data_IF_704110464097
#
_entry.id   IF_704110464097
#
_cell.length_a   1.000
_cell.length_b   1.000
_cell.length_c   1.000
_cell.angle_alpha   90.00
_cell.angle_beta   90.00
_cell.angle_gamma   90.00
#
_symmetry.space_group_name_H-M   'P 1'
#
loop_
_entity.id
_entity.type
_entity.pdbx_description
1 polymer ?
#
# COMPACT_ATOMS: atom_id res chain seq x y z
N UNK A 1 -10.10 -32.42 -1.50
CA UNK A 1 -9.95 -30.81 -0.52
C UNK A 1 -9.46 -29.87 -0.93
N UNK A 2 -8.13 -29.87 -1.37
CA UNK A 2 -6.96 -29.34 -1.79
C UNK A 2 -7.41 -28.78 -3.43
N UNK A 3 -7.93 -29.67 -3.94
CA UNK A 3 -7.87 -29.13 -5.77
C UNK A 3 -8.17 -27.71 -5.93
N UNK A 4 -8.84 -26.89 -5.06
CA UNK A 4 -9.40 -25.34 -5.65
C UNK A 4 -8.22 -24.58 -5.41
N UNK A 5 -7.42 -24.99 -4.22
CA UNK A 5 -6.50 -24.24 -3.47
C UNK A 5 -4.90 -24.30 -4.65
N UNK A 6 -5.42 -25.92 -5.14
CA UNK A 6 -3.78 -26.03 -5.76
C UNK A 6 -4.13 -25.39 -7.29
N UNK A 7 -5.28 -25.23 -7.69
CA UNK A 7 -5.67 -25.02 -8.98
C UNK A 7 -5.87 -23.15 -9.57
N UNK A 8 -6.43 -22.91 -7.86
CA UNK A 8 -6.03 -21.32 -7.75
C UNK A 8 -4.31 -20.89 -7.64
N UNK A 9 -3.79 -21.38 -7.27
CA UNK A 9 -2.15 -20.55 -6.50
C UNK A 9 -1.07 -21.33 -7.36
N UNK A 10 -1.51 -22.50 -8.62
CA UNK A 10 -0.62 -23.38 -9.00
C UNK A 10 -0.38 -22.76 -10.66
N UNK A 11 -1.35 -22.45 -10.65
CA UNK A 11 -1.73 -22.34 -12.28
C UNK A 11 -2.64 -20.70 -12.50
N UNK A 12 -2.25 -19.95 -13.74
CA UNK A 12 -2.77 -18.88 -14.23
C UNK A 12 -4.28 -18.85 -14.77
N UNK A 13 -4.86 -18.34 -14.93
CA UNK A 13 -6.05 -18.09 -15.78
C UNK A 13 -5.91 -18.78 -17.10
N UNK A 14 -4.90 -17.93 -17.52
CA UNK A 14 -4.43 -18.21 -18.65
C UNK A 14 -3.76 -19.81 -19.09
N UNK A 15 -3.01 -20.37 -18.44
CA UNK A 15 -2.75 -21.77 -18.35
C UNK A 15 -3.94 -23.06 -18.47
N UNK A 16 -4.78 -22.59 -17.19
CA UNK A 16 -5.96 -23.25 -16.97
C UNK A 16 -6.69 -23.04 -18.22
N UNK A 17 -6.70 -21.93 -18.76
CA UNK A 17 -7.34 -22.15 -20.25
C UNK A 17 -6.80 -22.71 -21.36
N UNK A 18 -5.77 -23.13 -21.65
CA UNK A 18 -5.01 -23.67 -22.32
C UNK A 18 -5.06 -24.96 -21.72
N UNK A 19 -5.07 -25.34 -20.61
CA UNK A 19 -5.33 -26.90 -20.35
C UNK A 19 -6.83 -27.96 -20.89
N UNK A 20 -7.89 -26.52 -20.26
CA UNK A 20 -9.32 -27.38 -20.41
C UNK A 20 -9.81 -27.18 -22.03
N UNK A 21 -8.79 -26.38 -22.93
CA UNK A 21 -9.49 -26.35 -24.19
C UNK A 21 -8.28 -27.67 -24.84
N UNK A 22 -7.17 -28.39 -24.37
CA UNK A 22 -6.95 -29.74 -24.59
C UNK A 22 -7.35 -30.79 -24.48
N UNK A 23 -8.34 -30.45 -23.23
CA UNK A 23 -8.93 -31.51 -22.71
C UNK A 23 -10.29 -31.83 -23.63
N UNK A 24 -10.88 -30.75 -24.31
CA UNK A 24 -11.71 -31.04 -25.14
C UNK A 24 -12.76 -29.71 -25.01
N UNK A 25 -12.69 -28.94 -23.90
CA UNK A 25 -13.84 -27.90 -23.38
C UNK A 25 -13.51 -26.79 -24.86
N UNK A 26 -15.25 -26.62 -25.37
CA UNK A 26 -15.48 -25.90 -26.35
C UNK A 26 -15.34 -24.32 -25.75
N UNK A 27 -16.21 -24.18 -24.99
CA UNK A 27 -16.40 -22.98 -24.57
C UNK A 27 -15.22 -22.04 -23.70
N UNK A 28 -14.34 -22.62 -23.58
CA UNK A 28 -12.93 -22.03 -23.17
C UNK A 28 -12.21 -20.43 -23.12
N UNK A 29 -12.81 -19.92 -24.83
CA UNK A 29 -12.79 -18.67 -24.81
C UNK A 29 -13.55 -17.59 -24.62
N UNK A 30 -14.28 -17.65 -24.25
CA UNK A 30 -15.51 -17.10 -23.85
C UNK A 30 -15.88 -17.05 -22.26
N UNK A 31 -15.38 -18.10 -21.22
CA UNK A 31 -15.34 -18.51 -19.98
C UNK A 31 -14.79 -17.47 -19.12
N UNK A 32 -15.60 -16.99 -18.58
CA UNK A 32 -14.71 -16.03 -16.81
C UNK A 32 -14.08 -16.41 -16.37
N UNK A 33 -12.95 -16.64 -15.78
CA UNK A 33 -12.02 -16.51 -14.62
C UNK A 33 -12.92 -17.67 -13.43
N UNK A 34 -13.70 -17.58 -12.86
CA UNK A 34 -14.52 -18.20 -12.22
C UNK A 34 -15.02 -19.87 -12.85
N UNK A 35 -15.29 -19.09 -14.04
CA UNK A 35 -15.75 -20.80 -14.52
C UNK A 35 -15.34 -21.52 -14.64
N UNK A 36 -13.85 -21.11 -15.23
CA UNK A 36 -12.52 -21.78 -15.85
C UNK A 36 -11.80 -22.35 -14.21
N UNK A 37 -11.75 -21.44 -13.36
CA UNK A 37 -11.47 -22.50 -12.35
C UNK A 37 -12.55 -23.57 -11.51
N UNK A 38 -13.64 -23.07 -11.69
CA UNK A 38 -14.54 -24.17 -11.72
C UNK A 38 -14.32 -25.59 -12.26
N UNK A 39 -14.43 -25.03 -13.26
CA UNK A 39 -13.98 -26.51 -14.43
C UNK A 39 -12.75 -26.66 -13.57
N UNK A 40 -11.66 -26.27 -13.66
CA UNK A 40 -10.62 -26.53 -13.67
C UNK A 40 -9.89 -27.44 -12.05
N UNK A 41 -11.30 -27.38 -11.37
CA UNK A 41 -11.05 -27.93 -9.59
C UNK A 41 -12.25 -29.00 -9.88
N UNK A 42 -12.90 -29.10 -11.33
CA UNK A 42 -14.08 -30.28 -11.39
C UNK A 42 -12.85 -31.57 -11.67
N UNK A 43 -12.17 -30.96 -12.69
CA UNK A 43 -11.14 -31.87 -13.46
C UNK A 43 -10.55 -32.36 -13.04
N UNK A 44 -9.42 -31.83 -12.05
CA UNK A 44 -8.33 -32.18 -10.56
C UNK A 44 -8.97 -33.31 -10.39
N UNK A 45 -10.38 -33.05 -9.89
CA UNK A 45 -11.31 -34.26 -8.79
C UNK A 45 -11.35 -35.76 -9.67
N UNK A 46 -11.24 -35.26 -11.18
CA UNK A 46 -11.88 -36.70 -11.65
C UNK A 46 -10.88 -37.42 -11.81
N UNK A 47 -11.15 -38.91 -12.30
CA UNK A 47 -9.54 -39.97 -12.61
C UNK A 47 -10.03 -40.07 -14.52
N UNK A 48 -9.76 -38.71 -14.89
CA UNK A 48 -9.93 -39.23 -16.12
C UNK A 48 -8.91 -38.62 -17.44
N UNK A 49 -8.84 -38.35 -18.22
CA UNK A 49 -7.61 -37.96 -19.45
C UNK A 49 -7.29 -36.17 -18.99
N UNK A 50 -8.71 -35.66 -18.91
CA UNK A 50 -8.03 -33.92 -18.04
C UNK A 50 -7.05 -33.85 -17.00
N UNK A 51 -7.68 -34.48 -15.88
CA UNK A 51 -7.02 -34.78 -14.73
C UNK A 51 -5.29 -35.38 -14.82
N UNK A 52 -5.08 -36.19 -15.47
CA UNK A 52 -4.14 -36.69 -16.17
C UNK A 52 -3.32 -35.34 -16.84
N UNK A 53 -4.20 -34.45 -17.76
CA UNK A 53 -3.02 -33.31 -18.15
C UNK A 53 -2.92 -32.49 -17.54
N UNK A 54 -3.41 -32.30 -16.64
CA UNK A 54 -3.36 -31.22 -15.72
C UNK A 54 -2.38 -31.68 -14.74
N UNK A 55 -2.16 -32.78 -14.21
CA UNK A 55 -1.04 -33.40 -13.36
C UNK A 55 -0.02 -32.97 -14.02
N UNK A 56 0.25 -33.08 -15.42
CA UNK A 56 1.49 -32.82 -16.26
C UNK A 56 1.98 -31.59 -16.62
N UNK A 57 0.83 -30.85 -16.44
CA UNK A 57 0.97 -29.25 -16.65
C UNK A 57 1.45 -28.73 -15.04
N UNK A 58 1.14 -29.49 -14.56
CA UNK A 58 1.77 -28.42 -12.98
C UNK A 58 3.27 -29.15 -13.21
N UNK A 59 3.49 -30.79 -13.21
CA UNK A 59 4.87 -31.01 -12.83
C UNK A 59 5.60 -30.49 -13.84
N UNK A 60 4.97 -29.99 -15.08
CA UNK A 60 5.65 -29.11 -16.70
C UNK A 60 6.38 -27.98 -15.71
N UNK A 61 5.40 -27.04 -15.43
CA UNK A 61 5.46 -25.65 -15.15
C UNK A 61 6.36 -25.74 -13.67
N UNK A 62 6.68 -26.39 -12.90
CA UNK A 62 7.52 -26.45 -11.49
C UNK A 62 8.46 -27.52 -11.65
N UNK A 63 9.30 -28.01 -12.74
CA UNK A 63 9.91 -29.18 -12.90
C UNK A 63 10.89 -28.85 -12.14
N UNK A 64 10.79 -27.65 -12.06
CA UNK A 64 13.03 -26.61 -11.41
C UNK A 64 12.38 -27.20 -9.45
N UNK A 65 11.37 -26.85 -9.10
CA UNK A 65 11.58 -26.67 -7.70
C UNK A 65 11.41 -28.46 -7.64
N UNK A 66 10.63 -29.16 -8.39
CA UNK A 66 9.88 -30.60 -8.22
C UNK A 66 11.37 -31.13 -8.22
N UNK A 67 12.69 -31.10 -8.94
CA UNK A 67 13.43 -31.72 -8.71
C UNK A 67 14.56 -31.40 -7.65
N UNK A 68 14.51 -29.93 -6.86
CA UNK A 68 14.77 -29.68 -5.73
C UNK A 68 14.30 -30.55 -4.62
N UNK A 69 12.95 -30.78 -4.36
CA UNK A 69 11.96 -31.35 -3.26
C UNK A 69 12.17 -33.21 -3.78
N UNK A 70 12.48 -33.23 -4.36
CA UNK A 70 12.76 -35.29 -4.80
C UNK A 70 14.04 -35.46 -4.53
N UNK A 71 14.57 -34.55 -3.23
CA UNK A 71 15.94 -34.85 -2.48
C UNK A 71 15.76 -35.15 -1.40
N UNK A 72 14.72 -34.67 -0.99
CA UNK A 72 13.55 -34.91 0.60
C UNK A 72 13.27 -36.14 0.96
N UNK A 73 13.76 -36.43 1.84
CA UNK A 73 12.49 -37.86 2.13
C UNK A 73 12.14 -37.96 3.80
N UNK A 74 12.19 -36.92 4.40
CA UNK A 74 11.24 -36.82 6.09
C UNK A 74 10.38 -35.33 5.60
N UNK A 75 9.44 -35.29 6.23
CA UNK A 75 8.29 -34.24 6.54
C UNK A 75 8.86 -32.91 7.07
N UNK A 76 9.87 -33.32 7.61
CA UNK A 76 10.70 -32.03 8.71
C UNK A 76 11.31 -31.42 7.27
N UNK A 77 12.45 -31.72 6.91
CA UNK A 77 13.32 -31.47 5.35
C UNK A 77 12.05 -31.12 4.73
N UNK A 78 10.87 -31.50 3.88
CA UNK A 78 10.03 -30.67 2.43
C UNK A 78 9.35 -29.64 3.80
N UNK A 79 8.92 -29.62 4.76
CA UNK A 79 8.72 -28.30 5.51
C UNK A 79 9.92 -27.22 5.70
N UNK A 80 11.07 -27.54 6.19
CA UNK A 80 12.08 -26.15 6.30
C UNK A 80 11.98 -25.91 4.35
N UNK A 81 12.34 -26.85 3.42
CA UNK A 81 12.28 -26.55 1.95
C UNK A 81 10.95 -25.57 1.89
N UNK A 82 10.09 -26.07 2.35
CA UNK A 82 8.95 -24.69 2.17
C UNK A 82 8.74 -23.33 2.46
N UNK A 83 9.34 -23.34 3.97
CA UNK A 83 9.71 -22.16 4.58
C UNK A 83 10.32 -21.38 3.68
N UNK A 84 12.12 -21.92 3.45
CA UNK A 84 12.72 -21.15 2.55
C UNK A 84 11.99 -20.57 1.15
N UNK A 85 10.70 -21.85 0.52
CA UNK A 85 10.34 -21.43 -0.80
C UNK A 85 9.79 -19.93 -0.55
N UNK A 86 9.18 -19.79 0.59
CA UNK A 86 8.00 -18.64 1.07
C UNK A 86 8.71 -17.45 0.98
N UNK A 87 9.48 -17.47 1.72
CA UNK A 87 10.43 -16.27 2.26
C UNK A 87 11.23 -15.76 0.56
N UNK A 88 11.87 -16.84 -0.50
CA UNK A 88 11.82 -16.66 -1.75
C UNK A 88 11.03 -16.36 -2.75
N UNK A 89 9.76 -16.35 -2.34
CA UNK A 89 8.44 -16.41 -3.12
C UNK A 89 8.10 -16.66 -4.05
N UNK A 90 8.40 -18.29 -3.90
CA UNK A 90 8.38 -19.23 -4.78
C UNK A 90 7.18 -20.18 -4.47
N UNK A 91 6.10 -19.69 -3.83
CA UNK A 91 5.11 -20.38 -3.30
C UNK A 91 4.26 -21.28 -4.29
N UNK A 92 4.04 -20.63 -5.33
CA UNK A 92 3.25 -21.71 -6.25
C UNK A 92 3.78 -23.17 -6.61
N UNK A 93 5.16 -23.22 -6.78
CA UNK A 93 5.81 -24.46 -7.35
C UNK A 93 6.15 -25.26 -6.12
N UNK A 94 6.49 -24.29 -4.88
CA UNK A 94 6.58 -25.04 -3.48
C UNK A 94 5.62 -25.66 -2.94
N UNK A 95 4.29 -25.56 -3.26
CA UNK A 95 3.10 -25.44 -3.04
C UNK A 95 2.87 -27.05 -3.39
N UNK A 96 2.84 -26.73 -4.71
CA UNK A 96 2.67 -28.32 -5.49
C UNK A 96 3.93 -29.60 -5.28
N UNK A 97 4.94 -29.23 -4.83
CA UNK A 97 5.68 -29.66 -4.70
C UNK A 97 5.47 -30.83 -3.56
N UNK A 98 4.94 -30.03 -2.34
CA UNK A 98 4.76 -30.09 -1.07
C UNK A 98 3.52 -31.20 -1.54
N UNK A 99 2.61 -30.56 -1.96
CA UNK A 99 1.04 -31.79 -2.32
C UNK A 99 1.21 -32.96 -3.31
N UNK A 100 2.36 -32.69 -4.06
CA UNK A 100 2.55 -34.51 -5.17
C UNK A 100 3.89 -35.22 -4.43
N UNK A 101 4.67 -34.58 -3.36
CA UNK A 101 5.80 -35.63 -2.85
C UNK A 101 4.89 -36.69 -2.32
N UNK A 102 5.65 -38.09 -2.46
CA UNK A 102 5.65 -39.16 -1.44
C UNK A 102 5.95 -39.02 -0.37
N UNK A 103 6.70 -38.34 0.36
CA UNK A 103 7.12 -38.35 1.92
C UNK A 103 6.12 -37.23 2.28
N UNK A 104 5.30 -36.76 1.84
CA UNK A 104 4.30 -36.00 2.23
C UNK A 104 3.39 -36.45 3.22
N UNK A 105 2.89 -35.64 4.24
CA UNK A 105 1.90 -37.11 5.15
C UNK A 105 0.88 -35.50 5.68
N UNK A 106 -0.12 -36.18 6.16
CA UNK A 106 -1.57 -35.29 6.32
C UNK A 106 -1.52 -34.11 6.91
N UNK A 107 -0.65 -33.84 8.13
CA UNK A 107 -0.26 -32.99 9.32
C UNK A 107 0.58 -32.12 8.30
N UNK A 108 1.15 -32.12 7.77
CA UNK A 108 2.10 -31.50 6.84
C UNK A 108 1.43 -30.93 5.63
N UNK A 109 0.83 -31.59 4.80
CA UNK A 109 0.01 -30.71 3.92
C UNK A 109 -0.89 -30.23 4.40
N UNK A 110 -1.91 -30.30 5.77
CA UNK A 110 -2.93 -29.74 6.11
C UNK A 110 -2.27 -28.25 6.71
N UNK A 111 -1.23 -28.38 7.39
CA UNK A 111 -0.46 -26.79 7.41
C UNK A 111 -0.45 -26.18 6.92
N UNK A 112 0.53 -26.35 5.65
CA UNK A 112 0.83 -25.73 4.46
C UNK A 112 -0.21 -25.21 3.46
N UNK A 113 -1.16 -26.06 3.21
CA UNK A 113 -2.40 -25.75 3.17
C UNK A 113 -3.37 -24.19 3.89
N UNK A 114 -3.11 -24.07 5.23
CA UNK A 114 -3.98 -23.53 6.01
C UNK A 114 -2.77 -22.29 5.85
N UNK A 115 -1.60 -22.45 5.43
CA UNK A 115 -0.76 -21.28 5.08
C UNK A 115 -1.12 -20.39 4.01
N UNK A 116 -1.02 -21.29 2.75
CA UNK A 116 -1.92 -20.93 1.25
C UNK A 116 -3.11 -20.69 1.72
N UNK A 117 -4.23 -20.80 2.57
CA UNK A 117 -5.14 -19.88 2.77
C UNK A 117 -5.24 -18.99 2.79
N UNK A 118 -4.56 -18.61 4.48
CA UNK A 118 -4.14 -17.33 4.86
C UNK A 118 -3.37 -16.29 3.82
N UNK A 119 -2.90 -16.96 3.57
CA UNK A 119 -2.06 -15.88 2.47
C UNK A 119 -2.97 -15.78 0.90
N UNK A 120 -3.61 -16.32 0.84
CA UNK A 120 -4.74 -15.93 -0.39
C UNK A 120 -6.13 -15.15 0.26
N UNK A 121 -6.02 -15.10 2.11
CA UNK A 121 -7.54 -14.30 2.37
C UNK A 121 -6.33 -12.79 2.17
N UNK A 122 -4.83 -13.20 2.88
CA UNK A 122 -4.34 -11.80 2.77
C UNK A 122 -3.73 -11.18 1.82
N UNK A 123 -3.74 -12.06 0.65
CA UNK A 123 -3.55 -11.17 -1.10
C UNK A 123 -5.05 -10.59 -1.39
N UNK A 124 -5.95 -11.15 -1.20
CA UNK A 124 -7.46 -11.57 -1.70
C UNK A 124 -8.01 -10.03 -0.65
N UNK A 125 -7.51 -9.28 0.70
CA UNK A 125 -7.90 -8.36 1.70
C UNK A 125 -7.37 -7.21 1.11
N UNK A 126 -5.69 -6.99 0.86
CA UNK A 126 -4.70 -5.82 1.16
C UNK A 126 -4.74 -5.76 -0.32
N UNK A 127 -4.54 -6.59 -1.34
CA UNK A 127 -4.12 -6.13 -2.74
C UNK A 127 -4.64 -5.29 -4.28
N UNK A 128 -6.03 -4.87 -3.58
CA UNK A 128 -6.73 -3.97 -4.74
C UNK A 128 -6.16 -2.43 -4.70
N UNK A 129 -6.37 -2.12 -3.60
CA UNK A 129 -5.52 -0.26 -2.98
C UNK A 129 -4.07 -0.40 -3.09
N UNK A 130 -3.07 -1.45 -2.40
CA UNK A 130 -1.90 -1.69 -2.71
C UNK A 130 -1.19 -1.54 -3.93
N UNK A 131 -2.16 -2.47 -4.89
CA UNK A 131 -1.31 -2.98 -6.22
C UNK A 131 -1.64 -1.49 -6.98
N UNK A 132 -3.02 -0.82 -6.77
CA UNK A 132 -3.08 0.61 -7.68
C UNK A 132 -1.93 1.10 -7.03
N UNK A 133 -1.65 1.51 -5.79
CA UNK A 133 -1.13 2.41 -5.05
C UNK A 133 0.26 1.99 -5.64
N UNK A 134 0.77 0.89 -5.44
CA UNK A 134 2.38 0.53 -6.09
C UNK A 134 2.49 0.57 -7.58
N UNK A 135 1.68 0.53 -8.55
CA UNK A 135 1.28 0.64 -9.72
C UNK A 135 1.84 2.36 -9.87
N UNK A 136 0.73 3.22 -8.94
CA UNK A 136 1.07 4.94 -9.12
C UNK A 136 2.23 5.05 -8.41
N UNK A 137 2.53 4.97 -7.39
CA UNK A 137 4.31 5.17 -7.11
C UNK A 137 5.14 4.90 -8.52
N UNK A 138 5.26 3.64 -8.99
CA UNK A 138 6.10 2.86 -9.93
C UNK A 138 6.25 3.86 -11.06
N UNK A 139 4.73 4.43 -11.57
CA UNK A 139 4.65 5.79 -12.37
C UNK A 139 5.49 6.80 -12.20
N UNK A 140 4.92 7.29 -10.91
CA UNK A 140 5.53 8.17 -10.26
C UNK A 140 7.11 8.82 -9.83
N UNK A 141 7.45 7.46 -9.43
CA UNK A 141 9.12 7.51 -9.86
C UNK A 141 9.64 7.61 -11.24
N UNK A 142 9.10 6.49 -12.01
CA UNK A 142 9.91 6.93 -13.38
C UNK A 142 9.31 8.67 -14.09
N UNK A 143 8.43 8.83 -14.13
CA UNK A 143 8.07 10.17 -14.30
C UNK A 143 9.36 10.96 -13.49
N UNK A 144 9.67 10.94 -12.33
CA UNK A 144 10.52 11.83 -11.64
C UNK A 144 12.11 11.69 -11.85
N UNK A 145 12.16 10.43 -12.46
CA UNK A 145 13.65 9.69 -12.75
C UNK A 145 13.87 10.80 -14.21
N UNK A 146 12.32 10.98 -15.11
CA UNK A 146 12.81 11.08 -16.61
C UNK A 146 12.61 12.55 -16.53
N UNK A 147 12.24 13.31 -15.23
CA UNK A 147 11.99 15.16 -14.86
C UNK A 147 13.49 15.26 -14.42
N UNK A 148 14.70 14.23 -13.31
CA UNK A 148 15.59 14.50 -13.54
C UNK A 148 16.59 14.36 -14.30
N UNK A 149 17.00 13.40 -15.14
CA UNK A 149 17.73 13.59 -16.27
C UNK A 149 17.10 14.57 -17.49
N UNK A 150 15.96 15.13 -17.40
CA UNK A 150 16.04 16.38 -18.15
C UNK A 150 16.65 17.60 -17.36
N UNK A 151 16.81 17.41 -16.70
CA UNK A 151 16.96 18.35 -15.75
C UNK A 151 18.96 18.53 -15.85
N UNK A 152 19.47 17.57 -15.74
CA UNK A 152 20.74 17.23 -15.58
C UNK A 152 21.15 17.54 -17.06
N UNK A 153 20.78 16.81 -18.02
CA UNK A 153 20.74 17.30 -19.68
C UNK A 153 21.00 19.02 -19.82
N UNK A 154 19.95 19.51 -19.13
CA UNK A 154 19.97 21.12 -19.20
C UNK A 154 20.91 21.77 -18.32
N UNK A 155 21.23 21.35 -17.34
CA UNK A 155 22.23 21.82 -16.68
C UNK A 155 23.99 21.51 -17.11
N UNK A 156 24.01 20.41 -17.91
CA UNK A 156 25.40 19.84 -18.44
C UNK A 156 25.35 20.84 -19.85
N UNK A 157 24.67 21.00 -20.54
CA UNK A 157 24.42 21.60 -21.72
C UNK A 157 24.71 23.89 -21.43
N UNK A 158 23.82 24.25 -20.15
CA UNK A 158 24.55 25.19 -19.54
C UNK A 158 25.88 25.65 -18.92
N UNK A 159 26.27 24.08 -18.73
CA UNK A 159 27.56 24.40 -18.24
C UNK A 159 28.60 24.27 -19.48
N UNK A 160 28.46 23.97 -20.32
CA UNK A 160 29.27 24.14 -21.93
C UNK A 160 28.96 25.29 -22.44
N UNK A 161 27.88 25.53 -22.25
CA UNK A 161 27.39 27.13 -22.95
C UNK A 161 28.40 28.33 -21.91
N UNK A 162 28.37 28.14 -20.89
CA UNK A 162 29.52 28.86 -19.56
C UNK A 162 30.75 28.99 -20.17
N UNK A 163 31.56 27.36 -20.39
CA UNK A 163 32.41 27.35 -20.63
C UNK A 163 33.04 27.77 -22.07
N UNK A 164 32.07 27.89 -23.49
CA UNK A 164 32.20 28.64 -24.80
C UNK A 164 32.37 30.07 -24.32
N UNK A 165 31.59 30.18 -23.75
CA UNK A 165 31.14 31.79 -23.67
C UNK A 165 32.51 32.80 -22.56
N UNK A 166 32.98 31.80 -21.69
CA UNK A 166 34.15 32.27 -20.67
C UNK A 166 35.21 32.30 -22.13
N UNK A 167 35.93 31.73 -22.98
CA UNK A 167 36.27 31.36 -23.87
C UNK A 167 36.23 32.27 -24.85
N UNK A 168 35.17 32.71 -25.70
CA UNK A 168 34.91 34.13 -26.43
C UNK A 168 35.07 35.49 -25.65
N UNK A 169 34.95 35.66 -23.84
CA UNK A 169 35.05 36.44 -23.10
C UNK A 169 36.62 37.04 -22.97
N UNK A 170 37.25 35.45 -23.13
CA UNK A 170 38.60 35.40 -22.70
C UNK A 170 39.52 36.00 -24.06
N UNK A 171 38.92 35.19 -25.31
CA UNK A 171 39.27 35.79 -26.80
C UNK A 171 39.32 37.44 -27.22
N UNK A 172 37.67 37.88 -26.44
CA UNK A 172 37.45 39.24 -26.95
C UNK A 172 38.70 39.97 -26.24
N UNK A 173 38.75 39.78 -24.49
CA UNK A 173 39.43 40.44 -24.07
C UNK A 173 40.71 40.79 -24.10
N UNK A 174 41.30 39.43 -25.08
CA UNK A 174 42.62 39.53 -25.28
C UNK A 174 42.49 40.94 -26.76
N UNK A 175 41.92 40.43 -27.84
CA UNK A 175 41.86 40.91 -29.22
C UNK A 175 41.82 42.73 -28.77
N UNK A 176 40.84 43.06 -27.62
CA UNK A 176 40.46 44.40 -27.09
C UNK A 176 41.96 44.86 -26.52
N UNK A 177 42.55 44.28 -25.62
CA UNK A 177 43.98 44.61 -25.39
C UNK A 177 45.10 44.75 -26.47
N UNK A 178 44.91 44.28 -27.26
CA UNK A 178 46.11 44.21 -28.71
C UNK A 178 45.15 45.51 -29.44
N UNK A 179 44.04 46.03 -29.45
CA UNK A 179 43.37 47.11 -30.20
C UNK A 179 44.27 48.02 -29.39
N UNK A 180 43.97 47.94 -28.28
CA UNK A 180 44.31 49.45 -27.09
C UNK A 180 45.89 49.25 -27.41
N UNK A 181 46.48 48.57 -27.34
CA UNK A 181 48.03 48.56 -28.15
C UNK A 181 48.63 49.09 -29.19
N UNK A 182 47.53 49.18 -30.30
CA UNK A 182 47.09 49.08 -31.60
C UNK A 182 46.50 50.87 -32.00
N UNK A 183 45.99 51.17 -30.99
CA UNK A 183 45.10 52.42 -31.05
C UNK A 183 46.28 53.51 -30.43
N UNK A 184 48.04 53.53 -30.81
CA UNK A 184 48.40 54.43 -30.63
C UNK A 184 48.10 56.04 -31.62
N UNK A 185 47.26 55.71 -32.89
CA UNK A 185 47.12 56.72 -33.68
C UNK A 185 45.70 56.57 -33.69
N UNK A 186 44.80 57.81 -33.93
CA UNK A 186 43.37 57.97 -34.00
C UNK A 186 42.48 58.22 -34.96
N UNK A 187 42.40 57.52 -36.06
CA UNK A 187 41.38 57.59 -37.29
C UNK A 187 40.86 56.58 -37.39
N UNK A 188 39.56 55.71 -36.33
CA UNK A 188 38.48 55.19 -36.70
C UNK A 188 37.37 54.78 -35.96
N UNK A 189 36.84 56.33 -35.15
CA UNK A 189 35.53 56.32 -34.25
C UNK A 189 34.62 56.14 -34.60
N UNK A 190 33.90 56.20 -35.71
CA UNK A 190 32.27 56.37 -35.89
C UNK A 190 31.96 54.90 -35.99
N UNK A 191 32.26 53.77 -36.77
CA UNK A 191 31.85 52.76 -37.01
C UNK A 191 32.02 51.58 -35.51
N UNK A 192 32.87 51.99 -34.50
CA UNK A 192 33.06 50.87 -33.54
C UNK A 192 32.10 51.95 -32.20
N UNK A 193 31.96 52.74 -32.34
CA UNK A 193 30.43 53.24 -31.34
C UNK A 193 29.39 52.82 -31.52
N UNK A 194 29.12 52.62 -32.69
CA UNK A 194 27.77 51.88 -33.24
C UNK A 194 27.73 50.66 -32.72
N UNK A 195 28.49 50.05 -33.11
CA UNK A 195 28.44 48.15 -32.07
C UNK A 195 28.77 48.51 -31.14
N UNK A 196 29.51 48.89 -30.13
CA UNK A 196 30.09 49.32 -28.56
C UNK A 196 28.48 49.43 -28.09
N UNK A 197 27.43 50.19 -28.10
CA UNK A 197 26.52 51.03 -27.93
C UNK A 197 25.23 50.19 -27.77
N UNK A 198 25.42 49.05 -29.20
CA UNK A 198 24.31 47.84 -29.81
C UNK A 198 24.75 47.01 -28.37
N UNK A 199 25.88 46.28 -27.98
CA UNK A 199 26.68 45.34 -27.01
C UNK A 199 26.41 45.51 -25.50
N UNK A 200 26.79 47.11 -25.43
CA UNK A 200 26.19 47.02 -24.25
C UNK A 200 24.74 47.58 -23.67
N UNK A 201 24.20 47.79 -24.27
CA UNK A 201 22.46 47.72 -24.19
C UNK A 201 22.03 46.19 -24.13
N UNK A 202 22.84 45.31 -25.09
CA UNK A 202 22.17 44.08 -25.04
C UNK A 202 22.99 43.07 -23.75
N UNK A 203 24.16 43.99 -23.20
CA UNK A 203 24.54 43.20 -22.02
C UNK A 203 23.76 43.78 -21.10
N UNK A 204 23.80 45.24 -20.55
CA UNK A 204 22.51 46.25 -19.59
C UNK A 204 21.33 44.82 -19.74
N UNK A 205 20.84 44.49 -20.49
CA UNK A 205 19.18 44.12 -20.84
C UNK A 205 19.87 42.22 -20.21
N UNK A 206 20.83 41.96 -20.35
CA UNK A 206 21.11 40.85 -19.54
C UNK A 206 21.33 40.68 -18.10
N UNK A 207 21.60 41.40 -17.70
CA UNK A 207 22.13 42.03 -16.51
C UNK A 207 20.71 42.05 -15.78
N UNK A 208 20.07 42.61 -16.30
CA UNK A 208 18.53 43.51 -15.83
C UNK A 208 17.99 42.00 -15.41
N UNK A 209 17.72 41.25 -16.56
CA UNK A 209 17.06 39.85 -16.20
C UNK A 209 17.72 38.90 -15.37
N UNK A 210 19.07 38.24 -15.31
CA UNK A 210 20.09 37.89 -14.26
C UNK A 210 19.62 38.48 -12.78
N UNK A 211 19.47 39.45 -12.52
CA UNK A 211 18.80 40.28 -11.74
C UNK A 211 17.78 39.88 -10.76
N UNK A 212 17.02 39.89 -11.89
CA UNK A 212 15.54 39.40 -11.92
C UNK A 212 15.13 37.70 -11.64
N UNK A 213 15.47 36.74 -12.36
CA UNK A 213 15.93 35.71 -11.71
C UNK A 213 16.45 35.57 -10.43
N UNK A 214 17.50 36.03 -9.74
CA UNK A 214 18.29 36.02 -8.53
C UNK A 214 17.30 36.26 -7.64
N UNK A 215 16.29 37.47 -7.86
CA UNK A 215 15.44 37.99 -6.97
C UNK A 215 14.21 37.07 -6.59
N UNK A 216 13.89 36.50 -7.90
CA UNK A 216 13.05 35.48 -7.39
C UNK A 216 12.79 34.20 -7.03
N UNK A 217 14.32 33.69 -7.17
CA UNK A 217 15.03 32.30 -6.53
C UNK A 217 15.29 32.41 -4.79
N UNK A 218 15.60 33.92 -4.72
CA UNK A 218 15.79 34.23 -3.24
C UNK A 218 15.21 34.18 -2.44
N UNK A 219 13.69 34.59 -3.50
CA UNK A 219 12.15 34.87 -2.82
C UNK A 219 11.00 32.81 -2.74
N UNK A 220 11.87 32.48 -3.69
CA UNK A 220 11.43 31.13 -3.37
C UNK A 220 12.05 29.98 -2.62
N UNK A 221 13.38 30.47 -2.31
CA UNK A 221 13.92 29.76 -1.12
C UNK A 221 13.74 30.46 0.25
N UNK A 222 13.48 31.40 0.29
CA UNK A 222 12.94 31.64 1.60
C UNK A 222 11.46 31.41 2.12
N UNK A 223 10.45 30.93 1.05
CA UNK A 223 9.34 30.40 0.87
C UNK A 223 9.38 28.90 1.58
N UNK A 224 10.72 28.33 0.88
CA UNK A 224 10.78 26.51 1.38
C UNK A 224 11.42 26.39 2.58
N UNK A 225 11.86 27.40 3.04
CA UNK A 225 11.96 27.43 4.54
C UNK A 225 11.48 27.72 5.05
N UNK A 226 10.54 28.59 5.11
CA UNK A 226 9.58 28.75 5.85
C UNK A 226 8.47 27.88 5.89
N UNK A 227 8.17 27.22 5.06
CA UNK A 227 7.07 25.97 4.86
C UNK A 227 7.86 24.83 5.15
N UNK A 228 9.02 24.31 5.65
CA UNK A 228 9.72 23.96 6.08
C UNK A 228 10.02 23.80 7.97
N UNK A 229 10.13 24.95 8.13
CA UNK A 229 9.83 25.32 9.10
C UNK A 229 8.62 25.08 10.24
N UNK A 230 7.70 25.66 9.24
CA UNK A 230 6.13 25.58 9.28
C UNK A 230 5.43 23.71 9.71
N UNK A 231 6.29 22.76 8.72
CA UNK A 231 5.78 21.30 8.59
C UNK A 231 6.56 21.02 10.41
N UNK A 232 8.15 21.12 10.82
CA UNK A 232 8.79 20.85 11.93
C UNK A 232 7.99 21.24 13.29
N UNK A 233 7.63 22.54 13.20
CA UNK A 233 6.27 22.86 14.39
C UNK A 233 5.12 21.92 14.39
N UNK A 234 4.84 22.02 13.53
CA UNK A 234 2.96 21.59 13.14
C UNK A 234 3.39 19.81 13.60
N UNK A 235 4.71 19.19 13.53
CA UNK A 235 4.84 17.81 13.81
C UNK A 235 5.34 17.71 15.06
N UNK A 236 6.06 18.37 15.64
CA UNK A 236 6.17 18.28 17.11
C UNK A 236 5.02 18.75 18.22
N UNK A 237 4.61 19.87 17.80
CA UNK A 237 2.72 20.01 17.81
C UNK A 237 2.12 18.87 18.59
N UNK A 238 1.96 18.29 17.11
CA UNK A 238 1.47 17.00 16.71
C UNK A 238 1.91 15.71 17.77
N UNK A 239 2.87 15.57 18.23
CA UNK A 239 3.42 14.46 18.73
C UNK A 239 3.34 15.56 20.17
N UNK A 240 3.39 16.24 20.93
CA UNK A 240 2.86 16.80 22.03
C UNK A 240 1.51 16.07 22.49
N UNK A 241 0.72 16.69 21.45
CA UNK A 241 -1.01 16.79 21.40
C UNK A 241 -1.17 14.93 21.34
N UNK A 242 -0.78 13.55 20.37
CA UNK A 242 -0.40 13.22 21.05
C UNK A 242 -0.20 12.12 22.18
N UNK A 243 0.92 12.19 22.96
CA UNK A 243 1.27 12.11 24.19
C UNK A 243 0.37 12.22 25.11
N UNK A 244 0.00 13.61 25.34
CA UNK A 244 -1.14 14.16 25.96
C UNK A 244 -2.55 13.41 25.86
N UNK A 245 -2.89 13.26 24.82
CA UNK A 245 -3.91 12.01 24.67
C UNK A 245 -3.86 10.14 25.06
N UNK A 246 -2.63 10.21 25.00
CA UNK A 246 -2.20 8.89 25.62
C UNK A 246 -2.10 8.86 27.07
N UNK A 247 -1.89 10.06 27.78
CA UNK A 247 -1.56 10.03 29.16
C UNK A 247 -3.30 10.09 29.58
N UNK A 248 -4.24 10.73 29.01
CA UNK A 248 -5.39 11.13 29.68
C UNK A 248 -6.35 10.01 28.93
N UNK A 249 -5.90 9.16 28.10
CA UNK A 249 -6.50 7.78 27.88
C UNK A 249 -6.31 7.00 28.70
N UNK A 250 -5.15 6.52 29.37
CA UNK A 250 -4.04 5.86 30.26
C UNK A 250 -4.97 6.12 32.01
N UNK A 251 -5.36 7.21 31.88
CA UNK A 251 -6.34 7.58 32.94
C UNK A 251 -7.90 7.67 33.24
N UNK A 252 -8.24 7.18 32.12
CA UNK A 252 -9.05 7.12 31.55
C UNK A 252 -9.82 5.60 32.05
N UNK A 253 -8.46 4.79 31.73
CA UNK A 253 -8.38 3.19 31.79
C UNK A 253 -8.88 3.24 33.36
N UNK A 254 -10.06 2.27 33.82
CA UNK A 254 -10.75 2.11 35.28
C UNK A 254 -9.57 1.55 35.66
N UNK A 255 -8.83 1.84 36.95
CA UNK A 255 -7.78 1.05 38.19
C UNK A 255 -9.43 -0.11 38.28
N UNK A 256 -8.83 -1.04 38.06
CA UNK A 256 -9.86 -2.30 38.41
C UNK A 256 -9.92 -2.42 40.09
N UNK A 257 -10.99 -1.36 40.25
CA UNK A 257 -11.96 -2.02 41.49
C UNK A 257 -13.33 -2.51 41.11
N UNK A 258 -13.31 -3.31 41.46
CA UNK A 258 -14.82 -4.22 40.76
C UNK A 258 -15.54 -3.16 41.43
N UNK A 259 -15.96 -2.30 41.34
CA UNK A 259 -17.48 -1.53 42.29
C UNK A 259 -18.85 -2.33 41.29
N UNK A 260 -19.60 -3.62 41.89
CA UNK A 260 -20.56 -4.07 42.15
C UNK A 260 -21.27 -4.30 40.55
N UNK A 261 -21.05 -5.72 40.35
CA UNK A 261 -21.04 -6.24 39.10
C UNK A 261 -23.09 -6.14 39.26
N UNK A 262 -23.46 -5.57 38.23
CA UNK A 262 -24.89 -5.82 38.65
C UNK A 262 -25.46 -6.87 37.72
N UNK A 263 -26.20 -8.04 38.73
CA UNK A 263 -26.61 -9.25 37.66
C UNK A 263 -27.41 -8.68 36.55
N UNK A 264 -26.83 -8.69 35.75
CA UNK A 264 -27.28 -8.90 34.56
C UNK A 264 -26.69 -10.44 33.42
N UNK A 265 -27.63 -10.98 33.53
CA UNK A 265 -26.70 -12.47 33.16
C UNK A 265 -26.91 -12.92 31.58
N UNK A 266 -26.49 -11.71 30.95
CA UNK A 266 -26.52 -11.56 29.30
C UNK A 266 -24.94 -11.51 29.41
N UNK A 267 -24.24 -12.19 28.61
CA UNK A 267 -23.18 -11.92 27.85
C UNK A 267 -23.55 -11.03 26.54
N UNK A 268 -23.44 -9.44 26.04
CA UNK A 268 -23.80 -8.62 25.42
C UNK A 268 -22.44 -8.64 24.53
N UNK A 269 -23.12 -8.92 23.27
CA UNK A 269 -21.97 -8.81 22.17
C UNK A 269 -21.91 -7.28 21.31
N UNK A 270 -21.11 -6.38 21.66
CA UNK A 270 -21.21 -5.29 20.92
C UNK A 270 -19.81 -5.43 19.55
N UNK A 271 -20.25 -4.87 18.36
CA UNK A 271 -19.58 -4.77 17.12
C UNK A 271 -19.08 -2.76 17.29
N UNK A 272 -18.01 -3.19 17.37
CA UNK A 272 -17.42 -1.67 17.22
C UNK A 272 -16.63 -1.92 15.85
N UNK A 273 -16.98 -0.77 14.86
CA UNK A 273 -16.32 -1.04 13.70
C UNK A 273 -15.64 0.57 13.11
N UNK A 274 -14.45 0.56 13.16
CA UNK A 274 -13.57 1.90 12.55
C UNK A 274 -12.46 1.79 13.85
N UNK A 275 -12.15 2.77 13.96
CA UNK A 275 -11.47 3.18 15.06
C UNK A 275 -9.63 2.87 14.66
N UNK A 276 -9.20 2.90 15.60
CA UNK A 276 -7.78 3.11 15.81
C UNK A 276 -6.76 1.28 16.40
N UNK A 277 -6.28 0.68 15.34
CA UNK A 277 -5.97 -0.74 15.45
C UNK A 277 -4.67 -0.54 16.81
N UNK A 278 -4.05 0.50 17.04
CA UNK A 278 -3.73 0.39 18.15
C UNK A 278 -4.06 0.38 19.45
N UNK A 279 -5.43 0.63 19.57
CA UNK A 279 -6.52 1.10 20.61
C UNK A 279 -7.50 -0.26 20.99
N UNK A 280 -7.20 -1.32 20.05
CA UNK A 280 -8.15 -2.44 20.09
C UNK A 280 -8.07 -3.51 21.39
N UNK A 281 -7.02 -3.68 21.90
CA UNK A 281 -6.50 -4.47 23.07
C UNK A 281 -7.34 -3.68 24.12
N UNK A 282 -7.03 -2.27 24.32
CA UNK A 282 -7.33 -1.84 25.48
C UNK A 282 -8.86 -1.64 25.52
N UNK A 283 -9.24 -1.41 24.43
CA UNK A 283 -10.92 -1.29 24.04
C UNK A 283 -11.59 -2.57 24.25
N UNK A 284 -10.83 -3.50 24.71
CA UNK A 284 -11.03 -4.83 24.68
C UNK A 284 -11.18 -5.22 25.97
N UNK A 285 -10.20 -4.70 26.89
CA UNK A 285 -10.09 -4.74 28.18
C UNK A 285 -11.12 -4.02 29.28
N UNK A 286 -10.96 -2.65 28.70
CA UNK A 286 -12.30 -2.07 28.84
C UNK A 286 -13.58 -2.73 28.74
N UNK A 287 -14.81 -3.16 27.51
CA UNK A 287 -15.46 -4.25 27.27
C UNK A 287 -15.73 -5.47 28.27
N UNK A 288 -14.52 -6.17 28.48
CA UNK A 288 -14.26 -7.04 29.39
C UNK A 288 -14.64 -6.83 31.10
N UNK A 289 -13.97 -5.65 31.34
CA UNK A 289 -14.65 -5.36 32.91
C UNK A 289 -16.02 -5.14 33.17
N UNK A 290 -17.03 -4.88 31.77
CA UNK A 290 -18.43 -4.84 31.78
C UNK A 290 -18.87 -5.69 31.55
N UNK A 291 -18.21 -7.37 31.23
CA UNK A 291 -18.98 -8.66 30.39
C UNK A 291 -19.49 -8.24 29.32
N UNK A 292 -19.16 -7.39 28.34
CA UNK A 292 -19.14 -7.45 27.28
C UNK A 292 -18.22 -8.37 26.48
N UNK A 293 -18.69 -9.17 25.43
CA UNK A 293 -17.93 -9.58 23.79
C UNK A 293 -17.33 -9.00 23.06
N UNK A 294 -16.23 -7.80 22.65
CA UNK A 294 -16.23 -7.04 21.99
C UNK A 294 -16.05 -7.34 20.76
N UNK A 295 -16.66 -7.71 19.29
CA UNK A 295 -16.26 -8.08 18.15
C UNK A 295 -15.76 -6.71 17.22
N UNK A 296 -14.67 -6.52 16.52
CA UNK A 296 -13.71 -5.48 15.99
C UNK A 296 -13.85 -6.07 14.19
N UNK A 297 -14.99 -4.91 13.37
CA UNK A 297 -14.05 -5.01 12.18
C UNK A 297 -13.35 -3.31 11.98
N UNK A 298 -12.44 -3.28 11.11
CA UNK A 298 -11.57 -2.16 11.14
C UNK A 298 -12.67 -0.76 10.72
N UNK A 299 -13.73 -1.35 9.75
CA UNK A 299 -14.29 0.09 9.09
C UNK A 299 -14.11 0.14 7.24
N UNK A 300 -13.48 -1.47 6.74
CA UNK A 300 -12.68 -1.38 5.83
C UNK A 300 -11.50 -0.75 5.33
N UNK A 301 -10.60 -0.63 6.24
CA UNK A 301 -8.95 -0.35 6.04
C UNK A 301 -8.29 -1.82 5.37
N UNK A 302 -8.48 -3.08 6.01
CA UNK A 302 -7.79 -4.17 6.04
C UNK A 302 -9.00 -5.49 5.85
N UNK A 303 -9.88 -5.04 6.66
CA UNK A 303 -11.09 -5.90 7.13
C UNK A 303 -11.88 -5.77 5.54
N UNK A 304 -12.91 -6.76 4.99
CA UNK A 304 -13.43 -6.74 3.86
C UNK A 304 -15.39 -6.63 4.39
N UNK A 305 -15.59 -5.18 3.69
CA UNK A 305 -17.04 -5.28 4.72
C UNK A 305 -18.53 -6.35 4.18
N UNK A 306 -18.05 -7.22 3.32
CA UNK A 306 -18.88 -8.28 3.43
C UNK A 306 -18.81 -9.08 4.32
N UNK A 307 -17.39 -8.62 5.65
CA UNK A 307 -18.10 -9.48 6.98
C UNK A 307 -18.70 -8.76 7.63
N UNK A 308 -19.07 -7.58 7.36
CA UNK A 308 -20.26 -6.59 8.56
C UNK A 308 -21.41 -7.10 8.57
N UNK A 309 -22.18 -8.20 7.50
CA UNK A 309 -23.16 -8.78 7.70
C UNK A 309 -23.52 -9.77 8.72
N UNK A 310 -22.02 -10.80 8.69
CA UNK A 310 -21.63 -11.70 9.87
C UNK A 310 -21.94 -11.25 11.05
N UNK A 311 -21.03 -10.03 11.54
CA UNK A 311 -20.39 -9.62 12.32
C UNK A 311 -21.88 -8.71 13.14
N UNK A 312 -22.32 -8.12 12.03
CA UNK A 312 -23.84 -7.29 12.64
C UNK A 312 -24.78 -8.28 13.16
N UNK A 313 -24.88 -9.49 12.41
CA UNK A 313 -25.59 -10.83 13.07
C UNK A 313 -25.44 -11.44 14.11
N UNK A 314 -24.60 -11.79 14.41
CA UNK A 314 -23.53 -12.15 15.98
C UNK A 314 -23.51 -11.16 16.61
N UNK A 315 -23.40 -9.40 17.05
CA UNK A 315 -24.04 -8.70 17.99
C UNK A 315 -24.98 -8.04 18.45
N UNK A 316 -25.12 -7.83 19.46
CA UNK A 316 -26.58 -6.79 20.35
C UNK A 316 -26.78 -5.89 19.48
N UNK A 317 -25.56 -5.22 19.43
CA UNK A 317 -25.91 -3.79 19.18
C UNK A 317 -24.37 -3.50 18.16
N UNK A 318 -24.30 -1.69 17.61
CA UNK A 318 -23.03 -1.99 17.01
C UNK A 318 -22.47 -0.09 17.10
N UNK A 319 -21.64 -0.15 17.47
CA UNK A 319 -20.63 1.21 17.83
C UNK A 319 -19.87 1.60 16.81
N UNK A 320 -19.59 2.92 16.12
CA UNK A 320 -18.58 3.22 15.71
C UNK A 320 -18.14 4.79 15.50
N UNK A 321 -16.66 5.12 15.42
CA UNK A 321 -16.59 6.47 15.88
C UNK A 321 -16.60 7.21 13.98
N UNK A 322 -17.19 8.19 14.31
CA UNK A 322 -17.19 8.83 12.90
C UNK A 322 -15.63 9.71 12.43
N UNK A 323 -14.97 9.92 12.71
CA UNK A 323 -13.19 10.37 12.28
C UNK A 323 -12.91 9.15 12.18
N UNK A 324 -13.44 7.89 12.35
CA UNK A 324 -12.26 6.56 11.83
C UNK A 324 -13.05 5.56 11.66
N UNK A 325 -14.06 6.01 10.29
CA UNK A 325 -14.66 4.74 10.06
C UNK A 325 -14.50 5.23 8.01
N UNK A 326 -14.52 4.05 7.22
CA UNK A 326 -15.02 4.92 5.87
C UNK A 326 -16.75 5.04 5.77
N UNK A 327 -16.69 5.79 4.80
CA UNK A 327 -18.38 6.25 4.74
C UNK A 327 -19.20 4.62 4.25
N UNK A 328 -18.28 4.41 3.55
CA UNK A 328 -19.53 2.65 2.73
C UNK A 328 -19.34 1.81 4.20
N UNK A 329 -18.39 1.56 5.10
CA UNK A 329 -18.46 1.06 6.44
C UNK A 329 -19.63 1.72 7.45
N UNK A 330 -20.14 2.59 7.35
CA UNK A 330 -20.79 3.58 8.42
C UNK A 330 -22.02 3.40 7.54
N UNK A 331 -22.70 3.41 6.34
CA UNK A 331 -23.54 3.30 5.57
C UNK A 331 -24.14 1.70 5.55
N UNK A 332 -22.84 1.33 5.64
CA UNK A 332 -23.85 -0.50 5.55
C UNK A 332 -23.75 -0.90 6.81
N UNK A 333 -23.26 -0.47 8.28
CA UNK A 333 -23.89 -1.19 9.68
C UNK A 333 -24.92 -0.04 9.86
N UNK A 334 -25.62 0.99 9.26
CA UNK A 334 -26.33 1.58 9.43
C UNK A 334 -27.77 0.73 8.94
N UNK A 335 -27.37 0.41 7.53
CA UNK A 335 -28.13 -0.55 6.92
C UNK A 335 -28.66 -1.58 7.38
N UNK A 336 -27.53 -2.52 7.87
CA UNK A 336 -27.43 -3.89 8.33
C UNK A 336 -28.38 -3.19 9.42
N UNK A 337 -28.18 -3.04 10.31
CA UNK A 337 -28.46 -3.00 11.55
C UNK A 337 -29.95 -2.78 11.55
N UNK A 338 -30.42 -1.89 10.77
CA UNK A 338 -31.66 -1.50 10.30
C UNK A 338 -32.49 -2.78 9.72
N UNK A 339 -31.77 -3.10 8.73
CA UNK A 339 -32.48 -4.29 8.44
C UNK A 339 -32.84 -5.78 9.53
N UNK A 340 -32.29 -5.66 10.44
CA UNK A 340 -32.17 -6.72 11.49
C UNK A 340 -32.32 -6.57 12.76
N UNK A 341 -33.40 -5.16 13.08
CA UNK A 341 -33.98 -4.56 14.10
C UNK A 341 -33.11 -4.63 15.29
N UNK A 342 -31.66 -3.79 15.39
CA UNK A 342 -30.71 -4.34 15.96
C UNK A 342 -30.24 -2.71 16.12
N UNK A 343 -29.78 -1.74 17.25
CA UNK A 343 -29.32 -0.53 17.84
C UNK A 343 -27.93 -0.17 17.22
N UNK A 344 -28.00 0.71 16.70
CA UNK A 344 -26.09 1.61 16.02
C UNK A 344 -26.09 2.52 16.74
N UNK A 345 -25.16 2.76 17.44
CA UNK A 345 -24.85 4.11 17.90
C UNK A 345 -23.42 4.51 17.14
N UNK A 346 -23.27 5.83 16.72
CA UNK A 346 -21.90 6.64 16.26
C UNK A 346 -21.32 7.33 17.24
N UNK A 347 -19.99 7.32 17.88
CA UNK A 347 -19.20 7.88 18.40
C UNK A 347 -18.51 9.04 18.32
N UNK A 348 -18.40 9.89 18.71
CA UNK A 348 -17.94 11.08 18.25
C UNK A 348 -16.35 11.24 17.94
N UNK A 349 -15.47 10.25 18.62
CA UNK A 349 -14.39 10.01 18.56
C UNK A 349 -13.42 8.60 18.41
N UNK A 350 -12.85 7.86 17.64
CA UNK A 350 -12.26 6.89 18.03
C UNK A 350 -10.74 6.97 19.36
N UNK A 351 -11.82 6.94 20.36
CA UNK A 351 -10.76 6.74 21.45
C UNK A 351 -11.74 6.50 22.42
N UNK A 352 -10.91 5.87 23.54
CA UNK A 352 -11.52 5.22 24.94
C UNK A 352 -12.07 5.89 25.64
N UNK A 353 -12.38 7.20 25.66
CA UNK A 353 -13.15 8.00 26.71
C UNK A 353 -14.72 7.73 25.79
N UNK A 354 -14.70 8.28 24.34
CA UNK A 354 -15.85 8.22 23.67
C UNK A 354 -16.62 6.62 23.57
N UNK A 355 -15.54 5.57 24.07
CA UNK A 355 -16.15 4.16 24.11
C UNK A 355 -16.66 4.20 25.28
N UNK A 356 -16.20 4.12 26.49
CA UNK A 356 -16.18 4.36 27.84
C UNK A 356 -17.77 4.68 27.98
N UNK A 357 -17.63 6.02 27.37
CA UNK A 357 -18.87 6.47 28.22
C UNK A 357 -20.22 5.86 27.55
N UNK A 358 -20.28 5.10 26.07
CA UNK A 358 -21.28 4.31 25.56
C UNK A 358 -21.42 2.83 26.15
N UNK A 359 -20.87 2.23 26.81
CA UNK A 359 -20.37 1.19 27.84
C UNK A 359 -20.86 1.11 29.22
N UNK A 360 -21.18 2.70 29.28
CA UNK A 360 -21.22 3.03 30.76
C UNK A 360 -22.74 3.72 30.83
N UNK A 361 -23.51 3.63 29.61
CA UNK A 361 -24.73 4.15 29.50
C UNK A 361 -25.37 2.65 29.07
N UNK A 362 -26.74 2.42 29.71
CA UNK A 362 -27.05 1.10 29.46
C UNK A 362 -27.90 1.69 27.98
N UNK A 363 -27.48 0.82 26.71
CA UNK A 363 -27.88 1.00 25.64
C UNK A 363 -29.51 0.26 25.49
N UNK A 364 -30.27 1.41 25.97
CA UNK A 364 -31.55 1.46 25.93
C UNK A 364 -32.11 1.12 24.19
N UNK A 365 -33.41 0.20 24.09
CA UNK A 365 -34.22 -0.09 22.60
C UNK A 365 -35.69 0.54 22.83
N UNK A 366 -35.68 2.10 21.83
CA UNK A 366 -36.77 2.58 22.03
C UNK A 366 -37.44 1.56 20.13
#
# INVERSE_FOLDING_TARGET
MFHCSIVGTCLTTTELRQMLAKAGDIDTKTATDHVLHSRGVRAAGQRDIAAKLLNKALDRRHERILKQFSKLSTPAEIKAQWDKAVDDGDISGAYWAVMSHPASDRPLMNDIFGEVHMLSHLVGSSSRLDLARLRKLQLDVEARDEKIDRQEARLQAAAQDNVILQKRIEELEQSLRRAQAAVGDPVSAGAGQRQEARLSEKLQAAGERAEGYEKRLASSEAKLVEARLQVSVLLEENQILKHELDLLEAAIAPDAHPAAATDTDGYETLLYVGGRPSLFDRLRKLAESRNIELLFHDGGVEDNLSLLPALVGRASSAVFPVDCISHSASDMVKRLCRDSDKTYLPLRSASLASFAAVIAAPLAAE
#
